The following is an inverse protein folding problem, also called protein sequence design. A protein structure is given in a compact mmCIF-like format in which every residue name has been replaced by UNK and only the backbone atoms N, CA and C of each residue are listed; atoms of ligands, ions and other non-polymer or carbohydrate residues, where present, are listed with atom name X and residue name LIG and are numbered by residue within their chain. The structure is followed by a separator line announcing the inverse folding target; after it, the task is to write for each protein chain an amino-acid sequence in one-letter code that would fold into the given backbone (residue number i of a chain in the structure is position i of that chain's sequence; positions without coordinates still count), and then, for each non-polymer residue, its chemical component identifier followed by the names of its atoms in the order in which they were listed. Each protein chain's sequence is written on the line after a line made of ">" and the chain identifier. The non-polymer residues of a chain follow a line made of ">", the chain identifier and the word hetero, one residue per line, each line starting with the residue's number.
data_IF_687280184848
#
_entry.id   IF_687280184848
#
_cell.length_a   1.000
_cell.length_b   1.000
_cell.length_c   1.000
_cell.angle_alpha   90.00
_cell.angle_beta   90.00
_cell.angle_gamma   90.00
#
_symmetry.space_group_name_H-M   'P 1'
#
loop_
_entity.id
_entity.type
_entity.pdbx_description
1 polymer ?
#
# COMPACT_ATOMS: atom_id res chain seq x y z
N UNK A 1 -16.18 18.52 3.10
CA UNK A 1 -16.68 17.55 3.86
C UNK A 1 -17.96 18.43 4.73
N UNK A 2 -17.83 19.26 5.45
CA UNK A 2 -18.85 20.14 5.93
C UNK A 2 -20.16 19.94 5.87
N UNK A 3 -19.99 20.39 3.84
CA UNK A 3 -21.31 20.96 3.06
C UNK A 3 -22.05 19.05 2.75
N UNK A 4 -20.85 17.87 2.91
CA UNK A 4 -21.09 16.92 2.25
C UNK A 4 -21.85 15.90 3.33
N UNK A 5 -21.10 15.75 4.64
CA UNK A 5 -21.85 15.19 5.90
C UNK A 5 -21.24 13.82 5.33
N UNK A 6 -20.47 13.04 5.21
CA UNK A 6 -20.19 11.89 4.54
C UNK A 6 -19.75 11.07 5.83
N UNK A 7 -20.92 9.89 5.96
CA UNK A 7 -20.61 8.67 7.00
C UNK A 7 -19.25 8.19 6.94
N UNK A 8 -18.90 8.17 5.94
CA UNK A 8 -17.99 6.78 5.32
C UNK A 8 -16.41 8.10 4.78
N UNK A 9 -15.36 7.73 4.77
CA UNK A 9 -14.09 8.24 4.09
C UNK A 9 -13.03 7.22 3.80
N UNK A 10 -13.18 6.93 1.94
CA UNK A 10 -11.97 6.21 1.81
C UNK A 10 -10.72 7.31 1.71
N UNK A 11 -9.78 6.74 2.54
CA UNK A 11 -8.16 8.01 2.31
C UNK A 11 -7.45 6.60 1.56
N UNK A 12 -7.46 7.10 0.04
CA UNK A 12 -6.36 6.37 -0.77
C UNK A 12 -5.41 7.66 -1.46
N UNK A 13 -5.52 8.51 -0.52
CA UNK A 13 -4.12 9.33 -1.31
C UNK A 13 -3.16 9.17 -0.40
N UNK A 14 -1.79 9.18 -1.32
CA UNK A 14 -0.35 8.78 -0.70
C UNK A 14 0.20 9.35 -1.89
N UNK A 15 1.98 10.01 -0.96
CA UNK A 15 3.06 9.79 -1.74
C UNK A 15 3.26 8.35 -1.89
N UNK A 16 3.89 8.07 -3.20
CA UNK A 16 4.36 6.62 -3.47
C UNK A 16 5.63 6.14 -3.84
N UNK A 17 6.31 7.31 -4.09
CA UNK A 17 7.71 7.21 -5.13
C UNK A 17 8.15 7.17 -4.17
N UNK A 18 8.83 5.96 -3.34
CA UNK A 18 9.09 5.38 -2.46
C UNK A 18 10.88 5.60 -2.83
N UNK A 19 11.53 5.31 -3.79
CA UNK A 19 13.04 6.02 -4.30
C UNK A 19 13.22 7.42 -3.67
N UNK A 20 12.52 8.46 -4.42
CA UNK A 20 12.04 9.61 -4.23
C UNK A 20 12.67 10.29 -3.42
N UNK A 21 11.23 9.52 -2.05
CA UNK A 21 11.16 9.96 -0.61
C UNK A 21 12.53 9.48 0.13
N UNK A 22 13.36 9.23 -0.28
CA UNK A 22 14.79 9.55 0.25
C UNK A 22 15.33 10.81 0.17
N UNK A 23 14.96 11.10 -0.85
CA UNK A 23 16.34 12.34 -1.06
C UNK A 23 14.75 13.51 -1.73
N UNK A 24 14.88 13.83 -2.85
CA UNK A 24 13.78 15.26 -3.64
C UNK A 24 12.36 15.40 -3.43
N UNK A 25 12.10 14.00 -2.51
CA UNK A 25 10.62 14.15 -2.64
C UNK A 25 10.17 13.83 -1.20
N UNK A 26 11.20 13.91 -0.39
CA UNK A 26 11.06 13.64 1.18
C UNK A 26 9.79 14.98 1.59
N UNK A 27 10.02 15.86 1.59
CA UNK A 27 9.06 17.24 2.27
C UNK A 27 7.66 16.61 1.46
N UNK A 28 7.48 16.44 0.49
CA UNK A 28 6.08 16.19 0.05
C UNK A 28 5.78 14.97 0.00
N UNK A 29 5.98 13.97 0.50
CA UNK A 29 6.08 12.69 1.04
C UNK A 29 5.52 12.57 2.67
N UNK A 30 6.13 13.39 3.38
CA UNK A 30 6.12 14.07 4.56
C UNK A 30 4.76 14.82 4.55
N UNK A 31 4.33 15.82 3.56
CA UNK A 31 3.07 16.50 3.93
C UNK A 31 1.75 15.83 3.27
N UNK A 32 1.83 14.78 2.46
CA UNK A 32 0.81 14.10 2.20
C UNK A 32 0.51 13.21 2.86
N UNK A 33 1.80 12.02 3.50
CA UNK A 33 1.45 11.10 3.90
C UNK A 33 1.50 11.20 5.23
N UNK A 34 1.47 12.32 6.06
CA UNK A 34 1.59 12.66 8.01
C UNK A 34 0.07 13.61 7.95
N UNK A 35 0.89 14.56 7.34
CA UNK A 35 -0.29 16.27 7.35
C UNK A 35 -1.23 15.57 6.59
N UNK A 36 -1.05 15.29 5.58
CA UNK A 36 -2.52 15.20 4.72
C UNK A 36 -3.16 13.99 5.65
N UNK A 37 -2.77 12.98 6.09
CA UNK A 37 -3.38 12.24 6.56
C UNK A 37 -4.31 12.61 7.58
N UNK A 38 -3.41 13.30 8.52
CA UNK A 38 -3.78 14.14 9.86
C UNK A 38 -4.97 14.48 9.84
N UNK A 39 -4.89 15.91 8.54
CA UNK A 39 -6.16 16.63 8.21
C UNK A 39 -7.28 15.88 8.03
N UNK A 40 -7.04 14.93 7.25
CA UNK A 40 -8.53 13.83 6.66
C UNK A 40 -8.91 13.34 8.20
N UNK A 41 -8.15 12.44 8.68
CA UNK A 41 -8.73 12.52 10.32
C UNK A 41 -9.27 13.20 11.31
N UNK A 42 -8.64 14.64 11.17
CA UNK A 42 -9.36 16.08 11.95
C UNK A 42 -10.75 15.84 11.41
N UNK A 43 -10.68 16.17 9.69
CA UNK A 43 -11.90 16.48 9.10
C UNK A 43 -12.84 15.25 9.23
N UNK A 44 -12.31 14.18 9.50
CA UNK A 44 -13.22 12.84 9.27
C UNK A 44 -13.96 13.19 11.01
N UNK A 45 -13.78 12.85 12.02
CA UNK A 45 -14.09 13.78 13.38
C UNK A 45 -14.68 14.55 13.47
N UNK A 46 -14.38 15.87 12.62
CA UNK A 46 -15.64 16.87 12.91
C UNK A 46 -16.68 16.62 12.16
N UNK A 47 -17.13 15.66 11.62
CA UNK A 47 -17.91 15.38 10.74
C UNK A 47 -19.01 14.07 11.28
N UNK A 48 -18.18 12.70 12.49
CA UNK A 48 -18.73 12.10 12.81
C UNK A 48 -18.58 10.71 11.57
N UNK A 49 -17.81 11.35 10.40
CA UNK A 49 -17.28 9.60 9.98
C UNK A 49 -15.99 8.76 10.00
N UNK A 50 -16.74 7.62 10.20
CA UNK A 50 -15.75 6.38 9.91
C UNK A 50 -14.63 6.98 8.80
N UNK A 51 -13.29 6.66 8.96
CA UNK A 51 -12.37 6.62 8.32
C UNK A 51 -11.19 5.18 8.17
N UNK A 52 -11.70 4.51 6.53
CA UNK A 52 -10.72 3.45 5.67
C UNK A 52 -9.75 3.91 5.18
N UNK A 53 -8.56 3.82 5.87
CA UNK A 53 -7.19 4.55 5.27
C UNK A 53 -6.10 3.54 5.12
N UNK A 54 -5.80 3.20 3.52
CA UNK A 54 -4.83 2.31 3.01
C UNK A 54 -3.50 2.73 3.56
N UNK A 55 -2.92 1.75 4.42
CA UNK A 55 -1.34 1.90 4.34
C UNK A 55 -0.43 0.78 4.10
N UNK A 56 0.36 0.63 4.22
CA UNK A 56 1.30 -0.26 3.12
C UNK A 56 2.38 -1.09 4.50
N UNK A 57 2.79 -2.52 4.05
CA UNK A 57 3.77 -3.65 4.45
C UNK A 57 4.87 -2.44 4.67
N UNK A 58 5.25 -1.77 4.23
CA UNK A 58 6.55 -1.22 4.52
C UNK A 58 7.15 0.04 5.65
N UNK A 59 5.89 -0.30 6.22
CA UNK A 59 6.10 -0.16 8.09
C UNK A 59 6.86 -1.59 8.37
N UNK A 60 7.16 -2.75 7.98
CA UNK A 60 7.50 -3.75 8.65
C UNK A 60 9.37 -3.79 7.67
N UNK A 61 10.24 -3.83 8.56
CA UNK A 61 11.58 -4.34 8.29
C UNK A 61 12.04 -5.42 7.58
N UNK A 62 10.95 -6.13 6.74
CA UNK A 62 11.30 -7.66 5.93
C UNK A 62 11.93 -8.96 6.90
N UNK A 63 12.38 -8.37 8.02
CA UNK A 63 13.63 -9.64 8.73
C UNK A 63 13.16 -10.79 8.99
N UNK A 64 11.76 -10.52 9.28
CA UNK A 64 10.96 -12.08 9.33
C UNK A 64 11.03 -12.79 8.61
N UNK A 65 11.94 -14.10 9.10
CA UNK A 65 12.58 -15.22 8.38
C UNK A 65 11.27 -16.39 8.43
N UNK A 66 10.54 -16.39 9.09
CA UNK A 66 9.37 -16.99 9.11
C UNK A 66 7.88 -16.86 8.72
N UNK A 67 6.73 -17.63 8.56
CA UNK A 67 5.65 -16.77 8.88
C UNK A 67 4.99 -15.67 8.11
N UNK A 68 4.53 -15.09 7.94
CA UNK A 68 3.67 -13.46 8.08
C UNK A 68 3.53 -12.61 8.99
N UNK A 69 4.04 -11.26 9.01
CA UNK A 69 3.49 -10.27 10.16
C UNK A 69 2.26 -10.07 10.21
N UNK A 70 2.04 -10.03 11.51
CA UNK A 70 0.74 -10.08 12.11
C UNK A 70 0.54 -8.96 12.73
N UNK A 71 -0.81 -8.28 12.79
CA UNK A 71 -1.46 -6.94 12.95
C UNK A 71 -0.45 -6.19 13.86
N UNK A 72 0.11 -7.12 15.10
CA UNK A 72 0.66 -6.69 16.55
C UNK A 72 1.87 -6.76 16.40
N UNK A 73 2.38 -7.31 15.43
CA UNK A 73 4.11 -7.04 15.06
C UNK A 73 4.69 -5.66 15.28
N UNK A 74 5.48 -5.41 15.73
CA UNK A 74 5.97 -4.26 16.17
C UNK A 74 6.82 -3.69 14.57
N UNK A 75 6.04 -2.40 14.33
CA UNK A 75 6.98 -2.01 13.24
C UNK A 75 8.04 -1.43 13.23
N UNK A 76 8.56 -1.76 12.35
CA UNK A 76 10.00 -0.77 11.96
C UNK A 76 10.33 -0.33 10.81
N UNK A 77 10.28 0.23 10.67
CA UNK A 77 9.95 1.10 9.01
C UNK A 77 11.89 1.05 8.64
N UNK A 78 12.07 0.56 7.61
CA UNK A 78 13.49 1.03 7.20
C UNK A 78 13.73 1.85 5.97
N UNK A 79 13.17 2.56 5.68
CA UNK A 79 12.57 3.61 4.41
C UNK A 79 11.81 4.91 5.12
N UNK A 80 11.96 6.02 4.55
CA UNK A 80 11.18 7.20 4.40
C UNK A 80 9.49 7.20 4.39
N UNK A 81 9.59 6.33 2.76
CA UNK A 81 7.98 6.18 2.66
C UNK A 81 7.57 5.74 3.77
N UNK A 82 8.21 4.13 4.17
CA UNK A 82 7.34 3.38 5.54
C UNK A 82 7.27 4.06 6.69
N UNK A 83 8.10 5.04 7.11
CA UNK A 83 8.04 5.74 8.38
C UNK A 83 7.22 6.84 7.96
N UNK A 84 6.80 7.53 7.26
CA UNK A 84 6.16 8.81 6.96
C UNK A 84 4.26 7.89 7.01
N UNK A 85 4.06 7.03 6.39
CA UNK A 85 2.95 5.78 6.15
C UNK A 85 2.83 5.79 7.42
N UNK A 86 3.83 4.91 8.31
CA UNK A 86 3.39 4.81 10.07
C UNK A 86 3.16 6.11 10.79
N UNK A 87 3.62 7.04 10.37
CA UNK A 87 3.34 8.04 11.00
C UNK A 87 1.95 8.79 10.77
N UNK A 88 1.55 8.58 9.38
CA UNK A 88 -0.06 8.38 9.57
C UNK A 88 -0.59 7.64 9.84
N UNK A 89 -0.52 6.34 10.47
CA UNK A 89 -1.19 5.62 11.15
C UNK A 89 -1.63 5.40 12.35
N UNK A 90 -0.27 6.52 12.87
CA UNK A 90 -0.76 6.89 14.64
C UNK A 90 -1.19 8.31 14.85
N UNK A 91 -1.46 8.92 13.35
CA UNK A 91 -2.30 9.93 13.53
C UNK A 91 -3.52 10.13 13.32
N UNK A 92 -4.14 8.20 12.61
CA UNK A 92 -5.62 8.33 12.64
C UNK A 92 -5.70 7.58 13.96
N UNK A 93 -4.93 6.88 14.39
CA UNK A 93 -5.34 6.36 15.72
C UNK A 93 -5.34 7.43 17.33
N UNK A 94 -4.89 8.32 17.16
CA UNK A 94 -4.57 9.61 17.87
C UNK A 94 -5.87 10.39 18.38
N UNK A 95 -6.21 10.03 16.47
CA UNK A 95 -7.46 10.83 16.51
C UNK A 95 -8.82 10.72 16.55
N UNK A 96 -9.08 9.30 16.23
CA UNK A 96 -10.09 8.68 15.56
C UNK A 96 -10.51 7.30 16.62
N UNK A 97 -11.67 6.88 16.73
CA UNK A 97 -11.77 5.68 17.40
C UNK A 97 -12.08 4.51 16.25
N UNK A 98 -12.92 4.97 15.67
CA UNK A 98 -13.87 4.43 14.99
C UNK A 98 -13.12 4.62 13.43
N UNK A 99 -12.25 3.65 13.05
CA UNK A 99 -11.26 3.76 11.86
C UNK A 99 -11.25 2.36 11.55
N UNK A 100 -10.75 1.98 10.18
CA UNK A 100 -10.37 0.77 9.86
C UNK A 100 -8.43 1.23 8.62
N UNK A 101 -7.69 1.11 9.48
CA UNK A 101 -6.31 0.96 8.70
C UNK A 101 -5.80 -0.41 8.13
N UNK A 102 -6.27 -0.45 7.26
CA UNK A 102 -5.95 -1.57 5.85
C UNK A 102 -3.97 -1.44 5.16
N UNK A 103 -3.45 -2.25 5.85
CA UNK A 103 -2.10 -2.61 5.63
C UNK A 103 -2.00 -3.14 4.25
N UNK A 104 -1.83 -2.80 3.10
CA UNK A 104 -1.69 -3.48 1.91
C UNK A 104 0.27 -3.81 1.13
N UNK A 105 0.38 -4.81 0.19
CA UNK A 105 1.37 -4.62 -0.36
C UNK A 105 1.53 -4.98 -2.33
N UNK A 106 2.29 -4.57 -2.62
CA UNK A 106 2.21 -4.43 -4.41
C UNK A 106 1.04 -4.40 -5.06
N UNK A 107 0.80 -3.68 -5.07
CA UNK A 107 -0.97 -3.05 -5.48
C UNK A 107 -0.85 -2.76 -7.23
N UNK A 108 -1.66 -3.37 -7.53
CA UNK A 108 -1.96 -3.54 -8.94
C UNK A 108 -3.28 -3.42 -9.35
N UNK A 109 -3.61 -2.69 -10.92
CA UNK A 109 -5.38 -2.78 -11.32
C UNK A 109 -4.78 -2.39 -12.25
N UNK A 110 -6.74 -2.22 -12.94
CA UNK A 110 -6.28 -1.72 -14.35
C UNK A 110 -6.05 -0.19 -14.69
N UNK A 111 -6.14 0.05 -13.56
CA UNK A 111 -6.37 2.25 -13.60
C UNK A 111 -4.93 2.18 -12.93
N UNK A 112 -4.05 3.82 -13.36
CA UNK A 112 -2.71 3.83 -12.53
C UNK A 112 -1.71 3.84 -12.99
N UNK A 113 -0.87 3.73 -12.64
CA UNK A 113 0.50 3.53 -12.53
C UNK A 113 0.87 1.89 -12.15
N UNK A 114 1.24 1.25 -12.27
CA UNK A 114 1.96 0.02 -11.57
C UNK A 114 2.68 -1.12 -12.00
N UNK A 115 3.31 -1.67 -11.06
CA UNK A 115 4.13 -2.90 -12.05
C UNK A 115 3.82 -3.68 -12.89
N UNK A 116 2.52 -3.83 -13.41
CA UNK A 116 1.99 -4.60 -14.49
C UNK A 116 2.44 -3.74 -15.79
N UNK A 117 1.89 -2.90 -15.68
CA UNK A 117 1.67 -1.93 -16.63
C UNK A 117 3.72 -1.42 -16.96
N UNK A 118 4.15 -1.43 -15.98
CA UNK A 118 5.29 -0.65 -16.04
C UNK A 118 6.42 -1.98 -17.16
N UNK A 119 6.13 -3.66 -16.54
CA UNK A 119 6.57 -5.01 -17.25
C UNK A 119 6.54 -4.58 -18.66
N UNK A 120 5.12 -4.44 -18.88
CA UNK A 120 3.88 -4.59 -20.53
C UNK A 120 5.17 -3.57 -21.15
N UNK A 121 4.82 -2.39 -20.86
CA UNK A 121 5.74 -1.15 -21.22
C UNK A 121 7.20 -1.06 -21.80
N UNK A 122 7.93 -1.77 -20.70
CA UNK A 122 9.21 -2.28 -20.80
C UNK A 122 9.72 -3.30 -22.10
N UNK A 123 8.66 -4.19 -21.80
CA UNK A 123 8.34 -5.28 -23.10
C UNK A 123 7.86 -5.07 -24.77
N UNK A 124 7.34 -3.84 -24.80
CA UNK A 124 7.12 -3.53 -26.22
C UNK A 124 8.82 -2.64 -26.79
N UNK A 125 10.05 -2.82 -26.03
CA UNK A 125 11.03 -1.97 -26.84
C UNK A 125 12.09 -2.82 -26.14
N UNK A 126 12.13 -4.20 -25.71
CA UNK A 126 13.39 -4.76 -24.82
C UNK A 126 12.75 -5.88 -24.56
N UNK A 127 14.32 -6.93 -25.59
CA UNK A 127 13.99 -8.20 -25.99
C UNK A 127 14.61 -8.97 -24.27
N UNK A 128 15.09 -8.52 -23.61
CA UNK A 128 15.41 -8.74 -22.11
C UNK A 128 15.08 -7.61 -20.84
N UNK A 129 14.86 -8.19 -19.77
CA UNK A 129 14.65 -7.80 -18.23
C UNK A 129 15.19 -8.52 -17.36
N UNK A 130 16.15 -7.78 -16.98
CA UNK A 130 16.23 -8.18 -15.22
C UNK A 130 15.82 -7.83 -14.15
N UNK A 131 15.14 -8.34 -13.01
CA UNK A 131 14.59 -7.98 -12.05
C UNK A 131 14.58 -8.64 -10.77
N UNK A 132 14.84 -8.36 -9.59
CA UNK A 132 15.01 -8.51 -8.49
C UNK A 132 14.60 -10.22 -7.90
N UNK A 133 15.58 -10.79 -7.52
CA UNK A 133 14.63 -12.06 -7.01
C UNK A 133 15.09 -12.52 -5.79
N UNK A 134 15.19 -11.76 -4.30
CA UNK A 134 15.77 -11.80 -3.06
C UNK A 134 14.76 -10.90 -2.57
N UNK A 135 13.67 -9.99 -2.91
CA UNK A 135 12.68 -9.66 -2.50
C UNK A 135 11.33 -10.04 -2.67
N UNK A 136 10.67 -10.63 -1.77
CA UNK A 136 9.21 -11.30 -1.28
C UNK A 136 8.16 -10.28 -1.16
N UNK A 137 6.95 -10.61 -1.71
CA UNK A 137 6.03 -9.99 -1.10
C UNK A 137 4.86 -10.55 -1.77
N UNK A 138 3.41 -9.76 -1.70
CA UNK A 138 2.39 -10.35 -2.15
C UNK A 138 1.62 -9.14 -2.99
N UNK A 139 1.31 -9.51 -4.61
CA UNK A 139 0.90 -8.75 -4.89
C UNK A 139 -0.93 -8.67 -4.67
N UNK A 140 -1.22 -7.47 -4.95
CA UNK A 140 -2.98 -7.11 -4.18
C UNK A 140 -3.02 -6.41 -5.33
N UNK A 141 -4.15 -7.06 -5.73
CA UNK A 141 -5.43 -6.62 -7.04
C UNK A 141 -6.34 -5.57 -6.09
N UNK A 142 -5.90 -4.50 -7.03
CA UNK A 142 -7.11 -3.30 -6.19
C UNK A 142 -8.29 -3.33 -6.47
N UNK A 143 -9.32 -4.15 -7.12
CA UNK A 143 -10.39 -4.80 -6.84
C UNK A 143 -10.58 -5.22 -5.34
N UNK A 144 -10.26 -6.61 -5.01
CA UNK A 144 -9.71 -7.11 -3.93
C UNK A 144 -9.80 -6.06 -2.68
N UNK A 145 -8.77 -5.25 -3.15
CA UNK A 145 -9.08 -4.13 -1.88
C UNK A 145 -9.99 -3.58 -1.65
N UNK A 146 -10.76 -3.01 -2.74
CA UNK A 146 -11.88 -2.08 -2.76
C UNK A 146 -12.92 -2.93 -1.75
N UNK A 147 -13.30 -4.11 -2.53
CA UNK A 147 -14.07 -5.01 -2.38
C UNK A 147 -14.20 -5.20 -0.40
N UNK A 148 -13.07 -5.16 -0.48
CA UNK A 148 -12.94 -5.68 1.46
C UNK A 148 -13.15 -4.26 2.01
N UNK A 149 -12.62 -3.27 1.62
CA UNK A 149 -13.12 -1.64 2.16
C UNK A 149 -14.17 -1.69 2.35
N UNK A 150 -14.96 -2.29 1.37
CA UNK A 150 -16.75 -2.24 1.47
C UNK A 150 -17.22 -3.34 2.57
N UNK A 151 -16.68 -4.28 2.40
CA UNK A 151 -16.75 -5.66 3.65
C UNK A 151 -16.73 -4.92 4.46
N UNK A 152 -15.72 -4.67 4.99
CA UNK A 152 -15.60 -4.31 6.74
C UNK A 152 -16.74 -3.27 6.98
N UNK A 153 -16.94 -2.13 5.77
CA UNK A 153 -17.91 -1.08 6.90
C UNK A 153 -19.09 -2.00 6.44
N UNK A 154 -19.69 -2.96 5.43
CA UNK A 154 -21.31 -3.35 5.31
C UNK A 154 -21.16 -4.36 6.56
N UNK A 155 -19.99 -4.55 7.04
CA UNK A 155 -20.13 -6.03 8.08
C UNK A 155 -20.66 -5.42 9.53
N UNK A 156 -20.16 -4.20 9.33
CA UNK A 156 -19.62 -3.26 11.12
C UNK A 156 -18.73 -4.30 10.93
N UNK A 157 -17.48 -4.56 10.51
CA UNK A 157 -16.58 -4.96 11.51
C UNK A 157 -15.41 -4.65 12.31
N UNK A 158 -15.27 -5.16 13.40
CA UNK A 158 -14.50 -4.06 14.54
C UNK A 158 -13.23 -3.52 14.47
N UNK A 159 -13.53 -1.82 14.40
CA UNK A 159 -12.77 -0.96 14.65
C UNK A 159 -10.85 -1.83 14.65
N UNK A 160 -10.34 -1.38 14.17
CA UNK A 160 -8.72 -1.27 14.13
C UNK A 160 -7.93 -1.66 12.69
N UNK A 161 -7.05 -2.32 12.90
CA UNK A 161 -5.89 -2.66 12.06
C UNK A 161 -6.40 -3.56 11.21
N UNK A 162 -5.71 -3.85 9.95
CA UNK A 162 -6.04 -5.20 9.39
C UNK A 162 -5.10 -5.44 8.58
N UNK A 163 -4.31 -6.37 8.16
CA UNK A 163 -3.92 -6.92 6.77
C UNK A 163 -4.60 -7.17 5.62
N UNK A 164 -4.39 -7.02 4.42
CA UNK A 164 -4.63 -7.63 3.23
C UNK A 164 -4.03 -7.84 2.30
N UNK A 165 -3.87 -8.89 1.45
CA UNK A 165 -3.06 -8.76 0.73
C UNK A 165 -3.99 -10.51 0.07
N UNK A 166 -3.80 -10.58 -1.50
CA UNK A 166 -4.10 -11.87 -2.06
C UNK A 166 -3.30 -12.83 -2.15
N UNK A 167 -3.43 -13.98 -1.95
CA UNK A 167 -2.94 -15.01 -1.75
C UNK A 167 -1.19 -15.24 -2.27
N UNK A 168 -0.70 -16.35 -1.78
CA UNK A 168 0.63 -16.48 -2.30
C UNK A 168 1.45 -15.52 -2.40
N UNK A 169 2.81 -16.06 -1.39
CA UNK A 169 4.49 -14.97 -2.10
C UNK A 169 5.00 -15.47 -3.52
N UNK A 170 5.53 -13.97 -4.31
CA UNK A 170 6.32 -14.47 -5.07
C UNK A 170 7.71 -13.29 -4.93
N UNK A 171 8.74 -13.64 -5.64
CA UNK A 171 9.69 -12.72 -5.42
C UNK A 171 9.22 -11.46 -6.77
N UNK A 172 9.47 -10.36 -7.16
CA UNK A 172 9.70 -9.57 -8.17
C UNK A 172 9.69 -10.04 -9.82
N UNK A 173 10.84 -10.81 -9.78
CA UNK A 173 10.90 -11.66 -10.80
C UNK A 173 10.13 -13.05 -11.36
N UNK A 174 9.93 -13.47 -10.51
CA UNK A 174 8.40 -14.08 -10.14
C UNK A 174 7.43 -13.78 -10.67
N UNK A 175 7.07 -12.53 -10.14
CA UNK A 175 5.63 -11.70 -10.83
C UNK A 175 6.01 -11.16 -12.35
N UNK A 176 7.25 -10.78 -12.60
CA UNK A 176 7.29 -10.23 -13.96
C UNK A 176 7.17 -11.11 -14.95
N UNK A 177 7.55 -12.60 -14.76
CA UNK A 177 7.65 -13.49 -15.68
C UNK A 177 6.28 -14.32 -15.84
N UNK A 178 5.49 -14.35 -14.71
CA UNK A 178 3.91 -14.14 -15.27
C UNK A 178 3.19 -13.23 -16.02
N UNK A 179 3.89 -11.84 -15.02
CA UNK A 179 2.94 -10.69 -16.58
C UNK A 179 3.39 -10.98 -17.69
N UNK A 180 4.88 -11.37 -17.96
CA UNK A 180 4.92 -11.90 -19.37
C UNK A 180 5.26 -12.69 -20.39
N UNK A 181 4.54 -13.82 -19.68
CA UNK A 181 4.52 -14.94 -20.22
C UNK A 181 4.45 -15.50 -21.40
N UNK A 182 3.47 -14.47 -21.95
CA UNK A 182 3.08 -14.96 -23.30
C UNK A 182 3.34 -13.95 -24.37
N UNK A 183 4.85 -13.42 -23.97
CA UNK A 183 5.72 -12.62 -24.67
C UNK A 183 7.06 -13.27 -24.92
N UNK A 184 8.00 -12.67 -26.18
CA UNK A 184 8.89 -13.52 -26.39
C UNK A 184 10.40 -12.98 -25.43
N UNK A 185 9.56 -12.29 -24.13
CA UNK A 185 10.73 -11.29 -24.01
C UNK A 185 11.37 -12.05 -22.70
N UNK A 186 12.47 -12.26 -22.45
CA UNK A 186 13.37 -13.16 -21.43
C UNK A 186 13.73 -12.33 -20.42
N UNK A 187 13.20 -12.60 -18.95
CA UNK A 187 13.02 -12.13 -17.99
C UNK A 187 14.21 -12.80 -16.94
N UNK A 188 15.29 -12.44 -16.48
CA UNK A 188 16.48 -12.81 -15.73
C UNK A 188 16.28 -12.47 -14.75
N UNK A 189 16.53 -13.39 -13.54
CA UNK A 189 16.70 -12.62 -11.65
C UNK A 189 18.19 -11.93 -12.08
N UNK A 190 18.01 -11.11 -10.81
CA UNK A 190 19.10 -10.38 -10.21
C UNK A 190 19.28 -10.10 -8.87
N UNK A 191 20.07 -10.33 -8.10
CA UNK A 191 19.95 -10.17 -6.83
C UNK A 191 20.44 -8.46 -6.25
#
# INVERSE_FOLDING_TARGET
>A
MKEIQPSVIYHCAAYTAVDKAEDEGKELDEKVNVDGTRHVAEAAKAVGATLVYVSTDYIFDGTKKEGVYAIDDQPNPLNEYGRTKLLGEQAVQEILDDYYIIRTSWVFGKYGHNFVFTMQKLAETRDQLTVVDDQFGRPTWTRTLAEFMAFVIAEKAPFGVYHLSNENSCSWYKFAKEILKDTEVEVLPVD
#
